data_IF_032647322709
#
_entry.id   IF_032647322709
#
_cell.length_a   1.000
_cell.length_b   1.000
_cell.length_c   1.000
_cell.angle_alpha   90.00
_cell.angle_beta   90.00
_cell.angle_gamma   90.00
#
_symmetry.space_group_name_H-M   'P 1'
#
loop_
_entity.id
_entity.type
_entity.pdbx_description
1 polymer ?
#
# COMPACT_ATOMS: atom_id res chain seq x y z
N UNK A 1 26.56 8.76 7.30
CA UNK A 1 26.42 7.22 7.43
C UNK A 1 25.20 6.51 7.57
N UNK A 2 24.76 5.66 7.01
CA UNK A 2 22.92 5.10 7.34
C UNK A 2 23.52 3.39 7.27
N UNK A 3 23.36 2.97 8.61
CA UNK A 3 23.87 1.55 9.01
C UNK A 3 22.28 0.96 9.08
N UNK A 4 22.14 -0.25 8.95
CA UNK A 4 20.59 -0.99 9.03
C UNK A 4 20.74 -2.43 8.32
N UNK A 5 20.38 -3.20 9.46
CA UNK A 5 20.18 -4.47 9.79
C UNK A 5 19.75 -5.03 8.38
N UNK A 6 20.30 -5.97 7.12
CA UNK A 6 19.73 -6.42 6.49
C UNK A 6 18.01 -7.28 6.85
N UNK A 7 18.16 -8.07 8.15
CA UNK A 7 17.21 -8.61 8.10
C UNK A 7 15.67 -7.52 8.51
N UNK A 8 16.07 -6.64 9.02
CA UNK A 8 15.20 -5.12 8.70
C UNK A 8 14.51 -5.15 7.42
N UNK A 9 15.65 -5.48 6.28
CA UNK A 9 14.90 -4.80 4.67
C UNK A 9 14.54 -6.26 4.53
N UNK A 10 14.17 -7.30 5.01
CA UNK A 10 14.38 -8.45 4.65
C UNK A 10 13.22 -9.09 5.65
N UNK A 11 11.47 -8.90 5.95
CA UNK A 11 10.85 -9.57 6.68
C UNK A 11 11.14 -10.93 6.93
N UNK A 12 11.19 -12.03 7.99
CA UNK A 12 11.33 -13.13 8.56
C UNK A 12 9.89 -14.02 8.03
N UNK A 13 8.83 -12.86 7.88
CA UNK A 13 7.18 -13.85 7.40
C UNK A 13 7.08 -13.59 6.19
N UNK A 14 7.64 -12.94 5.33
CA UNK A 14 6.48 -12.68 4.25
C UNK A 14 5.65 -11.12 4.30
N UNK A 15 5.53 -11.19 3.02
CA UNK A 15 4.85 -9.65 3.07
C UNK A 15 2.88 -10.22 3.00
N UNK A 16 2.35 -9.53 4.12
CA UNK A 16 0.87 -9.86 4.58
C UNK A 16 -0.24 -8.79 3.24
N UNK A 17 -0.86 -9.55 2.37
CA UNK A 17 -1.84 -9.85 0.91
C UNK A 17 -3.29 -9.45 1.85
N UNK A 18 -3.87 -8.34 1.56
CA UNK A 18 -5.48 -8.65 1.48
C UNK A 18 -5.64 -8.25 0.35
N UNK A 19 -6.68 -8.33 0.12
CA UNK A 19 -7.95 -8.28 -0.96
C UNK A 19 -9.05 -7.82 -0.83
N UNK A 20 -9.40 -6.89 -1.14
CA UNK A 20 -11.42 -6.46 -1.21
C UNK A 20 -11.72 -6.10 -2.32
N UNK A 21 -13.09 -6.62 -2.19
CA UNK A 21 -13.55 -6.92 -3.48
C UNK A 21 -14.46 -5.50 -3.56
N UNK A 22 -14.22 -4.91 -5.08
CA UNK A 22 -14.78 -3.95 -5.43
C UNK A 22 -16.43 -3.88 -5.88
N UNK A 23 -16.09 -4.76 -7.17
CA UNK A 23 -16.77 -4.47 -8.29
C UNK A 23 -17.20 -5.85 -9.37
N UNK A 24 -18.12 -6.99 -9.42
CA UNK A 24 -17.78 -7.62 -10.67
C UNK A 24 -16.08 -8.23 -10.21
N UNK A 25 -15.52 -8.78 -10.93
CA UNK A 25 -14.03 -9.65 -10.34
C UNK A 25 -12.75 -8.17 -10.14
N UNK A 26 -13.20 -6.83 -9.83
CA UNK A 26 -12.28 -5.93 -9.83
C UNK A 26 -11.88 -5.91 -8.32
N UNK A 27 -11.11 -5.83 -8.06
CA UNK A 27 -10.57 -6.08 -6.09
C UNK A 27 -9.33 -5.11 -5.88
N UNK A 28 -9.36 -4.68 -5.20
CA UNK A 28 -8.20 -3.80 -4.09
C UNK A 28 -7.57 -4.31 -4.11
N UNK A 29 -5.98 -4.90 -4.00
CA UNK A 29 -5.27 -5.83 -3.51
C UNK A 29 -4.34 -4.98 -2.26
N UNK A 30 -3.98 -4.89 -1.62
CA UNK A 30 -3.08 -4.30 -0.50
C UNK A 30 -1.84 -5.12 0.09
N UNK A 31 -1.31 -4.86 0.12
CA UNK A 31 0.20 -5.52 0.72
C UNK A 31 0.79 -5.38 1.91
N UNK A 32 0.98 -5.26 2.70
CA UNK A 32 1.63 -4.79 3.78
C UNK A 32 2.89 -5.18 4.25
N UNK A 33 3.90 -4.25 4.32
CA UNK A 33 5.55 -4.64 4.42
C UNK A 33 5.82 -3.66 5.94
N UNK A 34 5.94 -4.77 6.80
CA UNK A 34 6.67 -4.46 8.31
C UNK A 34 7.58 -3.12 8.26
N UNK A 35 7.53 -2.07 8.64
CA UNK A 35 8.55 -1.59 8.64
C UNK A 35 9.07 -0.30 7.45
N UNK A 36 8.51 -0.37 6.36
CA UNK A 36 8.60 -0.62 4.98
C UNK A 36 7.57 0.59 4.69
N UNK A 37 6.10 0.20 5.19
CA UNK A 37 5.02 0.69 4.40
C UNK A 37 3.82 -0.30 3.72
N UNK A 38 3.28 -0.12 2.82
CA UNK A 38 1.86 -0.57 1.84
C UNK A 38 2.31 -0.43 0.50
N UNK A 39 2.34 -1.37 -0.27
CA UNK A 39 1.76 -1.96 -1.86
C UNK A 39 0.35 -1.98 -2.03
N UNK A 40 -0.45 -1.04 -2.73
CA UNK A 40 -1.47 -1.05 -3.05
C UNK A 40 -1.75 -1.25 -4.95
N UNK A 41 -2.74 -1.82 -5.25
CA UNK A 41 -3.11 -1.63 -6.56
C UNK A 41 -3.84 -2.50 -7.08
N UNK A 42 -5.03 -1.97 -8.10
CA UNK A 42 -6.31 -3.26 -9.23
C UNK A 42 -5.49 -4.64 -9.48
N UNK A 43 -6.41 -5.65 -8.82
CA UNK A 43 -6.17 -6.48 -9.19
C UNK A 43 -5.32 -7.17 -10.83
N UNK A 44 -4.90 -7.67 -11.28
CA UNK A 44 -4.41 -8.10 -12.61
C UNK A 44 -3.89 -6.39 -13.43
N UNK A 45 -3.67 -5.76 -12.54
CA UNK A 45 -2.79 -4.31 -13.14
C UNK A 45 -1.62 -4.52 -12.01
N UNK A 46 -0.82 -5.36 -11.97
CA UNK A 46 0.58 -5.31 -10.70
C UNK A 46 1.37 -3.77 -11.46
N UNK A 47 1.22 -3.65 -12.17
CA UNK A 47 2.38 -3.11 -12.92
C UNK A 47 2.62 -1.80 -12.36
N UNK A 48 1.01 -1.13 -12.30
CA UNK A 48 0.34 0.10 -12.01
C UNK A 48 0.34 0.22 -10.50
N UNK A 49 1.48 -0.21 -9.82
CA UNK A 49 1.34 -0.26 -8.13
C UNK A 49 1.61 0.97 -7.78
N UNK A 50 0.95 1.36 -6.37
CA UNK A 50 1.54 2.47 -5.53
C UNK A 50 1.88 2.01 -4.43
N UNK A 51 3.13 2.78 -4.07
CA UNK A 51 3.80 2.17 -2.94
C UNK A 51 3.94 3.40 -2.04
N UNK A 52 3.07 2.99 -0.88
CA UNK A 52 3.37 4.11 0.35
C UNK A 52 4.49 3.61 1.63
N UNK A 53 4.87 4.77 1.59
CA UNK A 53 6.44 4.89 2.35
C UNK A 53 6.08 5.31 3.90
N UNK A 54 5.70 4.65 4.93
CA UNK A 54 5.88 4.50 6.57
C UNK A 54 5.96 3.85 7.50
N UNK A 55 6.28 3.87 8.79
CA UNK A 55 6.59 3.37 9.35
C UNK A 55 4.88 2.57 10.74
N UNK A 56 3.75 2.89 9.97
CA UNK A 56 2.36 2.89 10.82
C UNK A 56 2.36 0.88 10.46
N UNK A 57 1.77 0.84 11.23
CA UNK A 57 1.16 -0.84 11.27
C UNK A 57 -0.55 -0.14 10.52
N UNK A 58 -0.83 -1.27 10.70
CA UNK A 58 -2.58 -1.34 10.16
C UNK A 58 -3.39 -0.95 12.00
N UNK A 59 -2.59 -1.11 12.60
CA UNK A 59 -3.88 -0.89 13.99
C UNK A 59 -3.61 0.35 14.81
N UNK A 60 -2.05 0.74 13.90
CA UNK A 60 -2.23 2.16 14.03
C UNK A 60 -2.90 3.58 13.08
N UNK A 61 -2.96 2.74 11.84
CA UNK A 61 -4.46 3.56 11.12
C UNK A 61 -5.83 3.80 11.63
N UNK A 62 -5.82 2.99 12.78
CA UNK A 62 -7.56 3.15 13.28
C UNK A 62 -7.31 4.14 14.34
N UNK A 63 -6.69 4.84 14.61
CA UNK A 63 -5.95 5.75 15.80
C UNK A 63 -6.76 7.01 15.49
N UNK A 64 -7.60 7.59 15.77
CA UNK A 64 -8.15 9.10 15.48
C UNK A 64 -6.61 10.34 15.09
N UNK A 65 -5.52 10.16 15.82
CA UNK A 65 -4.67 10.74 16.26
C UNK A 65 -3.46 10.64 15.06
N UNK A 66 -3.91 9.68 13.96
CA UNK A 66 -2.90 9.66 12.91
C UNK A 66 -3.92 9.94 11.35
N UNK A 67 -4.79 10.59 11.74
CA UNK A 67 -5.78 11.60 10.90
C UNK A 67 -5.10 11.53 9.27
N UNK A 68 -4.12 12.39 9.35
CA UNK A 68 -3.36 13.33 8.26
C UNK A 68 -2.78 12.01 7.26
N UNK A 69 -2.13 11.48 8.34
CA UNK A 69 -1.22 10.17 7.54
C UNK A 69 -1.90 9.17 6.94
N UNK A 70 -3.70 8.94 7.19
CA UNK A 70 -4.74 8.32 6.76
C UNK A 70 -4.79 9.24 5.11
N UNK A 71 -5.12 10.42 5.56
CA UNK A 71 -5.76 11.26 4.33
C UNK A 71 -4.91 10.46 2.72
N UNK A 72 -3.51 10.69 2.64
CA UNK A 72 -3.24 10.13 1.83
C UNK A 72 -3.16 8.95 1.20
N UNK A 73 -3.64 7.78 2.08
CA UNK A 73 -4.26 6.74 1.81
C UNK A 73 -5.23 6.86 0.82
N UNK A 74 -6.06 7.30 1.80
CA UNK A 74 -7.71 7.14 1.77
C UNK A 74 -7.61 7.83 0.07
N UNK A 75 -7.19 9.07 0.05
CA UNK A 75 -7.11 9.40 -1.54
C UNK A 75 -6.62 8.80 -2.71
N UNK A 76 -5.62 7.83 -2.04
CA UNK A 76 -5.03 6.56 -3.38
C UNK A 76 -6.50 5.48 -3.58
N UNK A 77 -6.96 4.88 -2.08
CA UNK A 77 -7.86 4.04 -2.65
C UNK A 77 -9.48 5.02 -3.46
N UNK A 78 -9.12 6.23 -2.85
CA UNK A 78 -10.32 6.89 -4.23
C UNK A 78 -9.82 7.07 -5.27
N UNK A 79 -8.70 7.38 -6.00
CA UNK A 79 -8.04 6.92 -7.18
C UNK A 79 -8.04 5.52 -8.01
N UNK A 80 -8.01 4.62 -6.91
CA UNK A 80 -8.10 3.18 -7.58
C UNK A 80 -9.32 2.81 -7.83
N UNK A 81 -10.52 3.54 -7.14
CA UNK A 81 -12.13 2.96 -7.24
C UNK A 81 -12.62 3.93 -8.13
N UNK A 82 -12.28 5.64 -8.63
CA UNK A 82 -12.59 6.09 -9.78
C UNK A 82 -11.87 5.28 -11.33
N UNK A 83 -10.70 4.53 -11.20
CA UNK A 83 -10.54 3.65 -11.96
C UNK A 83 -11.07 2.83 -12.15
N UNK A 84 -11.60 2.27 -11.24
CA UNK A 84 -12.48 0.85 -10.96
C UNK A 84 -13.82 1.14 -12.18
N UNK A 85 -14.35 2.22 -11.69
CA UNK A 85 -15.63 2.45 -12.18
C UNK A 85 -15.54 3.64 -13.52
N UNK A 86 -14.86 4.14 -13.89
CA UNK A 86 -14.40 5.15 -15.09
C UNK A 86 -15.31 4.55 -16.13
N UNK A 87 -15.35 2.96 -16.42
CA UNK A 87 -15.63 2.43 -17.56
C UNK A 87 -17.52 1.60 -17.37
N UNK A 88 -17.51 2.08 -16.04
CA UNK A 88 -18.86 1.27 -15.40
C UNK A 88 -20.06 2.03 -15.59
N UNK A 89 -21.26 1.68 -15.58
CA UNK A 89 -22.54 2.12 -15.66
C UNK A 89 -23.20 1.66 -14.76
N UNK A 90 -23.01 2.35 -13.24
CA UNK A 90 -23.09 1.63 -12.08
C UNK A 90 -24.12 2.74 -11.64
N UNK A 91 -25.36 2.77 -10.88
CA UNK A 91 -25.91 4.29 -9.83
C UNK A 91 -24.41 4.04 -8.96
N UNK A 92 -24.48 5.62 -8.22
CA UNK A 92 -23.93 6.56 -7.44
C UNK A 92 -23.77 5.32 -5.91
N UNK A 93 -25.53 5.17 -5.74
CA UNK A 93 -25.30 4.02 -4.52
C UNK A 93 -24.63 2.48 -4.31
N UNK A 94 -24.02 1.88 -5.64
CA UNK A 94 -23.75 0.95 -5.58
C UNK A 94 -22.16 1.18 -5.48
N UNK A 95 -21.46 2.51 -5.70
CA UNK A 95 -19.87 2.79 -5.20
C UNK A 95 -19.90 2.66 -4.41
N UNK A 96 -18.49 1.94 -3.76
CA UNK A 96 -18.46 1.58 -2.35
C UNK A 96 -17.46 2.98 -1.79
N UNK A 97 -17.56 3.72 -1.25
CA UNK A 97 -17.15 4.86 -0.21
C UNK A 97 -15.51 4.77 0.24
N UNK A 98 -15.07 5.53 -0.77
CA UNK A 98 -13.36 5.17 -0.22
C UNK A 98 -13.00 4.83 1.53
N UNK A 99 -13.97 5.51 2.10
CA UNK A 99 -12.99 5.49 3.50
C UNK A 99 -13.04 4.42 4.03
N UNK A 100 -14.85 3.41 3.63
CA UNK A 100 -14.78 2.69 4.22
C UNK A 100 -14.30 0.87 3.66
N UNK A 101 -13.76 1.16 2.59
CA UNK A 101 -13.26 0.21 1.72
C UNK A 101 -11.53 0.44 2.12
N UNK A 102 -11.29 1.36 2.86
CA UNK A 102 -9.92 1.93 3.75
C UNK A 102 -10.15 1.12 4.82
N UNK A 103 -11.22 1.36 5.97
CA UNK A 103 -11.55 0.59 7.03
C UNK A 103 -11.47 -0.62 6.94
N UNK A 104 -11.84 -1.23 5.77
CA UNK A 104 -12.17 -2.62 5.53
C UNK A 104 -10.50 -3.46 5.59
N UNK A 105 -9.78 -2.86 4.67
CA UNK A 105 -8.56 -3.18 4.66
C UNK A 105 -7.96 -3.20 5.79
N UNK A 106 -7.85 -2.39 6.40
CA UNK A 106 -7.58 -2.34 7.85
C UNK A 106 -7.78 -3.38 8.31
N UNK A 107 -8.74 -3.62 9.16
CA UNK A 107 -10.04 -4.94 9.17
C UNK A 107 -8.91 -6.20 9.10
N UNK A 108 -9.19 -6.49 7.83
CA UNK A 108 -8.30 -7.40 7.75
C UNK A 108 -7.16 -7.88 7.58
N UNK A 109 -5.87 -6.61 8.08
CA UNK A 109 -4.90 -6.84 8.27
C UNK A 109 -5.22 -6.99 10.02
N UNK A 110 -5.75 -6.52 10.94
CA UNK A 110 -5.92 -6.49 12.36
C UNK A 110 -6.44 -7.95 12.62
N UNK A 111 -6.97 -8.67 12.13
CA UNK A 111 -7.83 -9.85 12.08
C UNK A 111 -7.07 -11.23 11.45
N UNK A 112 -6.28 -10.74 11.41
CA UNK A 112 -5.31 -11.82 10.53
C UNK A 112 -5.85 -12.62 9.46
N UNK A 113 -6.63 -11.26 8.40
CA UNK A 113 -7.36 -12.30 7.33
C UNK A 113 -6.71 -12.29 5.97
N UNK A 114 -5.04 -12.62 6.03
CA UNK A 114 -4.65 -12.27 4.65
C UNK A 114 -3.89 -13.25 4.46
N UNK A 115 -3.02 -13.30 3.01
CA UNK A 115 -2.35 -14.03 2.51
C UNK A 115 -0.98 -13.55 2.48
N UNK A 116 -0.08 -14.69 2.66
CA UNK A 116 1.24 -14.41 2.37
C UNK A 116 1.91 -14.59 1.12
N UNK A 117 2.65 -13.45 1.25
CA UNK A 117 3.55 -13.56 -0.33
C UNK A 117 5.33 -13.63 0.23
N UNK A 118 5.24 -14.79 -0.19
CA UNK A 118 6.77 -15.70 0.29
C UNK A 118 8.05 -14.69 -1.22
N UNK A 119 9.49 -14.67 -0.89
CA UNK A 119 10.09 -14.41 -1.97
C UNK A 119 10.59 -15.00 -3.13
N UNK A 120 10.12 -16.38 -3.49
CA UNK A 120 10.01 -16.78 -4.15
C UNK A 120 8.62 -15.99 -5.66
N UNK A 121 7.86 -15.35 -4.61
CA UNK A 121 6.85 -14.59 -5.97
C UNK A 121 7.48 -13.45 -6.78
N UNK A 122 7.21 -13.41 -8.04
CA UNK A 122 7.15 -12.45 -8.45
C UNK A 122 6.97 -10.83 -8.24
N UNK A 123 5.82 -10.94 -7.35
CA UNK A 123 5.14 -9.41 -6.83
C UNK A 123 6.07 -9.19 -5.48
N UNK A 124 6.57 -10.06 -4.64
CA UNK A 124 7.67 -9.84 -3.87
C UNK A 124 8.60 -9.39 -4.07
N UNK A 125 9.62 -9.86 -5.42
CA UNK A 125 10.62 -9.27 -6.42
C UNK A 125 10.53 -7.70 -6.26
N UNK A 126 9.07 -7.58 -7.37
CA UNK A 126 8.54 -6.11 -8.10
C UNK A 126 8.37 -5.45 -6.89
N UNK A 127 7.89 -5.31 -5.58
CA UNK A 127 7.83 -4.82 -4.40
C UNK A 127 8.76 -4.02 -4.20
N UNK A 128 9.97 -5.28 -3.39
CA UNK A 128 11.15 -5.20 -3.38
C UNK A 128 11.95 -4.11 -3.94
N UNK A 129 12.05 -4.39 -5.09
CA UNK A 129 12.48 -3.26 -6.16
C UNK A 129 12.16 -1.94 -5.88
N UNK A 130 10.78 -1.75 -6.24
CA UNK A 130 10.34 -0.71 -6.38
C UNK A 130 10.27 0.27 -4.93
N UNK A 131 10.40 -0.28 -3.58
CA UNK A 131 10.91 0.43 -2.60
C UNK A 131 12.47 0.77 -2.27
N UNK A 132 13.21 -0.26 -3.50
CA UNK A 132 14.29 0.31 -2.78
C UNK A 132 14.41 1.64 -3.53
N UNK A 133 14.12 1.75 -4.48
CA UNK A 133 14.04 2.59 -6.07
C UNK A 133 13.60 3.73 -5.46
N UNK A 134 12.32 4.03 -4.27
CA UNK A 134 11.55 5.05 -3.48
C UNK A 134 12.70 5.31 -2.51
N UNK A 135 13.77 4.49 -1.83
CA UNK A 135 14.36 5.16 -1.19
C UNK A 135 15.99 5.42 -1.50
N UNK A 136 16.20 5.36 -3.03
CA UNK A 136 17.00 6.10 -3.44
C UNK A 136 17.01 7.17 -4.04
N UNK A 137 15.74 7.22 -4.43
CA UNK A 137 15.07 8.61 -4.99
C UNK A 137 14.76 10.05 -4.00
N UNK A 138 14.23 9.24 -2.27
CA UNK A 138 14.59 10.26 -1.63
C UNK A 138 15.67 10.45 -1.47
N UNK A 139 16.33 9.05 -1.00
CA UNK A 139 18.08 10.25 -0.84
C UNK A 139 18.72 11.35 -1.58
N UNK A 140 18.80 11.06 -2.92
CA UNK A 140 18.89 12.17 -4.16
C UNK A 140 18.38 13.47 -3.71
N UNK A 141 16.94 13.92 -3.35
CA UNK A 141 16.21 14.32 -3.37
C UNK A 141 16.85 15.53 -2.10
N UNK A 142 17.22 14.54 -1.00
CA UNK A 142 18.10 14.98 0.52
C UNK A 142 19.42 15.58 -0.17
N UNK A 143 19.99 14.90 -0.74
CA UNK A 143 21.29 15.49 -1.66
C UNK A 143 21.16 16.56 -2.22
N UNK A 144 20.38 16.72 -2.86
CA UNK A 144 19.92 18.25 -3.75
C UNK A 144 19.53 19.17 -3.17
N UNK A 145 18.73 18.92 -2.07
CA UNK A 145 18.16 20.18 -1.78
C UNK A 145 19.10 20.35 -0.16
N UNK A 146 20.51 19.95 -0.21
CA UNK A 146 21.56 20.21 1.25
C UNK A 146 22.47 20.87 0.20
N UNK A 147 22.74 20.64 -1.50
CA UNK A 147 23.81 21.43 -2.25
C UNK A 147 23.29 22.92 -2.32
N UNK A 148 21.73 22.98 -2.71
CA UNK A 148 21.31 24.37 -3.06
C UNK A 148 21.17 25.23 -1.49
N UNK A 149 21.72 24.81 -0.81
CA UNK A 149 21.46 25.85 0.98
C UNK A 149 22.68 26.07 0.94
#
# INVERSE_FOLDING_TARGET
MIVRKLNFLMPKHGYKKVEVSIYGEKNICTIYIENKGYAIYINGNEEDMFLIKTNMSPDEFKSRKNAEDNEDFINLIKLLLDQIYADIDIPEYEEQHHEFVFLKIMDYFSKNDFKVINEGSDLYKTIEWGFMKLDIDLLNLKVNNETNN
#
